data_IF_227560241368
#
_entry.id   IF_227560241368
#
_cell.length_a   1.000
_cell.length_b   1.000
_cell.length_c   1.000
_cell.angle_alpha   90.00
_cell.angle_beta   90.00
_cell.angle_gamma   90.00
#
_symmetry.space_group_name_H-M   'P 1'
#
loop_
_entity.id
_entity.type
_entity.pdbx_description
1 polymer ?
#
# COMPACT_ATOMS: atom_id res chain seq x y z
N UNK A 1 -16.61 -53.10 33.52
CA UNK A 1 -17.22 -52.53 33.06
C UNK A 1 -16.90 -50.70 33.95
N UNK A 2 -17.21 -49.89 32.63
CA UNK A 2 -16.95 -48.28 32.36
C UNK A 2 -15.03 -48.31 33.16
N UNK A 3 -13.94 -47.88 32.83
CA UNK A 3 -13.26 -47.35 32.19
C UNK A 3 -13.54 -46.15 31.63
N UNK A 4 -13.50 -44.75 32.12
CA UNK A 4 -13.47 -44.25 31.22
C UNK A 4 -12.98 -42.72 31.65
N UNK A 5 -12.16 -41.67 31.05
CA UNK A 5 -11.98 -40.14 31.99
C UNK A 5 -11.99 -39.80 30.83
N UNK A 6 -13.07 -38.73 30.90
CA UNK A 6 -13.84 -37.74 29.29
C UNK A 6 -13.22 -36.65 29.91
N UNK A 7 -12.91 -36.00 28.90
CA UNK A 7 -12.23 -34.31 28.95
C UNK A 7 -12.40 -33.64 29.48
N UNK A 8 -11.41 -32.30 29.82
CA UNK A 8 -11.59 -31.23 30.34
C UNK A 8 -10.53 -30.07 30.15
N UNK A 9 -9.92 -30.20 29.33
CA UNK A 9 -8.73 -28.92 29.23
C UNK A 9 -9.24 -28.39 28.66
N UNK A 10 -10.05 -27.27 29.83
CA UNK A 10 -10.23 -25.67 29.57
C UNK A 10 -8.70 -24.92 29.14
N UNK A 11 -8.44 -24.95 27.84
CA UNK A 11 -7.93 -24.12 27.36
C UNK A 11 -8.46 -22.66 27.24
N UNK A 12 -7.58 -21.71 28.12
CA UNK A 12 -8.12 -20.02 28.28
C UNK A 12 -8.32 -19.53 26.79
N UNK A 13 -9.39 -19.38 25.68
CA UNK A 13 -9.50 -18.68 24.97
C UNK A 13 -9.83 -17.51 25.60
N UNK A 14 -9.00 -16.67 25.90
CA UNK A 14 -8.69 -15.11 25.74
C UNK A 14 -10.00 -14.75 24.88
N UNK A 15 -10.51 -14.39 24.91
CA UNK A 15 -11.81 -13.45 24.48
C UNK A 15 -11.44 -12.73 23.43
N UNK A 16 -10.43 -12.54 22.18
CA UNK A 16 -10.41 -11.47 21.39
C UNK A 16 -11.22 -10.62 21.13
N UNK A 17 -11.12 -9.63 22.05
CA UNK A 17 -12.30 -8.68 21.96
C UNK A 17 -12.57 -7.99 20.38
N UNK A 18 -13.31 -8.29 19.85
CA UNK A 18 -13.56 -7.79 18.25
C UNK A 18 -13.82 -6.13 18.41
N UNK A 19 -12.68 -5.43 17.90
CA UNK A 19 -11.60 -4.52 17.94
C UNK A 19 -13.33 -3.35 17.26
N UNK A 20 -14.20 -3.74 16.66
CA UNK A 20 -15.67 -2.69 16.43
C UNK A 20 -16.49 -2.71 17.31
N UNK A 21 -16.37 -3.75 18.36
CA UNK A 21 -17.85 -4.46 18.75
C UNK A 21 -18.85 -2.90 19.76
N UNK A 22 -18.36 -1.66 19.55
CA UNK A 22 -18.96 -0.31 20.42
C UNK A 22 -18.84 0.54 19.03
N UNK A 23 -18.85 -0.04 17.65
CA UNK A 23 -19.09 0.96 16.77
C UNK A 23 -20.36 0.52 15.89
N UNK A 24 -20.84 1.75 15.22
CA UNK A 24 -21.90 1.88 14.44
C UNK A 24 -22.05 0.83 13.35
N UNK A 25 -23.28 0.41 12.98
CA UNK A 25 -22.93 -1.02 12.15
C UNK A 25 -22.56 -0.48 10.58
N UNK A 26 -22.68 0.36 10.52
CA UNK A 26 -22.42 1.21 9.02
C UNK A 26 -20.97 1.42 8.74
N UNK A 27 -19.86 2.13 10.27
CA UNK A 27 -18.76 2.45 10.03
C UNK A 27 -17.88 0.98 10.01
N UNK A 28 -18.77 0.14 11.02
CA UNK A 28 -18.16 -0.87 11.23
C UNK A 28 -18.15 -1.49 9.84
N UNK A 29 -18.72 -1.85 8.68
CA UNK A 29 -19.13 -2.31 7.30
C UNK A 29 -17.63 -1.58 7.00
N UNK A 30 -17.33 0.04 6.90
CA UNK A 30 -17.03 0.56 5.85
C UNK A 30 -14.85 -0.16 6.59
N UNK A 31 -14.81 0.16 7.45
CA UNK A 31 -13.79 -0.43 7.97
C UNK A 31 -13.95 -1.82 7.90
N UNK A 32 -14.32 -3.04 7.67
CA UNK A 32 -14.51 -4.61 6.87
C UNK A 32 -13.78 -4.06 5.98
N UNK A 33 -14.67 -3.45 4.88
CA UNK A 33 -14.86 -3.13 3.42
C UNK A 33 -13.25 -2.37 2.78
N UNK A 34 -12.98 -1.48 3.97
CA UNK A 34 -10.98 -0.97 3.74
C UNK A 34 -10.13 -1.73 4.17
N UNK A 35 -10.42 -2.64 5.04
CA UNK A 35 -9.19 -3.84 5.01
C UNK A 35 -9.47 -5.20 3.90
N UNK A 36 -10.35 -5.34 4.08
CA UNK A 36 -10.17 -5.98 2.67
C UNK A 36 -9.81 -5.60 1.32
N UNK A 37 -10.02 -4.28 0.94
CA UNK A 37 -9.53 -3.07 -0.11
C UNK A 37 -7.80 -3.79 0.14
N UNK A 38 -7.56 -3.28 1.67
CA UNK A 38 -6.60 -3.58 1.35
C UNK A 38 -5.64 -4.86 1.31
N UNK A 39 -6.14 -5.82 1.76
CA UNK A 39 -5.68 -7.17 1.33
C UNK A 39 -5.56 -7.48 0.45
N UNK A 40 -6.37 -6.91 -0.76
CA UNK A 40 -6.30 -7.25 -2.59
C UNK A 40 -5.14 -6.00 -2.87
N UNK A 41 -4.65 -5.22 -2.62
CA UNK A 41 -3.71 -4.67 -2.76
C UNK A 41 -2.56 -4.97 -2.13
N UNK A 42 -2.50 -6.06 -1.03
CA UNK A 42 -1.04 -6.41 -0.38
C UNK A 42 -0.78 -7.21 -1.64
N UNK A 43 -1.81 -8.41 -1.62
CA UNK A 43 -1.85 -9.78 -2.39
C UNK A 43 -1.19 -9.02 -3.95
N UNK A 44 -1.49 -8.21 -4.65
CA UNK A 44 -1.30 -7.13 -6.07
C UNK A 44 0.07 -7.11 -6.04
N UNK A 45 0.44 -6.51 -4.83
CA UNK A 45 2.01 -5.61 -4.51
C UNK A 45 2.72 -7.23 -4.23
N UNK A 46 2.39 -8.11 -3.68
CA UNK A 46 3.46 -9.15 -3.52
C UNK A 46 3.51 -10.26 -4.25
N UNK A 47 2.30 -10.13 -5.44
CA UNK A 47 2.96 -10.50 -7.11
C UNK A 47 3.39 -9.81 -7.94
N UNK A 48 4.01 -8.56 -7.66
CA UNK A 48 3.98 -7.39 -8.78
C UNK A 48 5.54 -7.46 -7.88
N UNK A 49 5.70 -7.92 -7.15
CA UNK A 49 7.58 -7.35 -5.97
C UNK A 49 8.08 -9.14 -6.48
N UNK A 50 7.36 -9.92 -6.28
CA UNK A 50 8.11 -11.49 -6.78
C UNK A 50 8.16 -11.12 -8.52
N UNK A 51 7.60 -10.44 -9.04
CA UNK A 51 7.71 -10.79 -10.69
C UNK A 51 9.44 -9.59 -11.09
N UNK A 52 8.67 -8.35 -9.90
CA UNK A 52 10.13 -7.80 -10.01
C UNK A 52 11.53 -8.08 -9.73
N UNK A 53 11.52 -8.94 -8.57
CA UNK A 53 12.79 -9.10 -8.16
C UNK A 53 13.35 -10.17 -9.01
N UNK A 54 12.93 -11.17 -9.66
CA UNK A 54 13.05 -12.00 -11.24
C UNK A 54 13.53 -10.94 -12.32
N UNK A 55 13.02 -9.85 -12.50
CA UNK A 55 13.42 -8.68 -13.76
C UNK A 55 15.26 -8.40 -13.17
N UNK A 56 14.71 -7.41 -11.86
CA UNK A 56 16.01 -7.07 -11.44
C UNK A 56 17.34 -8.30 -11.16
N UNK A 57 16.89 -9.38 -11.13
CA UNK A 57 18.17 -10.45 -11.22
C UNK A 57 18.13 -10.47 -13.01
N UNK A 58 17.59 -10.35 -13.89
CA UNK A 58 17.93 -10.94 -15.10
C UNK A 58 18.86 -9.37 -15.56
N UNK A 59 18.69 -8.49 -14.93
CA UNK A 59 19.02 -7.01 -15.01
C UNK A 59 20.25 -7.02 -14.39
N UNK A 60 21.22 -8.39 -13.82
CA UNK A 60 22.10 -7.72 -13.33
C UNK A 60 22.35 -6.67 -12.16
N UNK A 61 21.20 -6.73 -11.83
CA UNK A 61 21.08 -5.82 -10.61
C UNK A 61 21.80 -6.13 -9.19
N UNK A 62 22.18 -4.71 -8.74
CA UNK A 62 23.03 -5.51 -7.23
C UNK A 62 22.22 -6.64 -6.45
N UNK A 63 22.90 -7.70 -6.11
CA UNK A 63 22.28 -8.73 -5.01
C UNK A 63 21.58 -8.13 -4.09
N UNK A 64 21.71 -7.07 -3.69
CA UNK A 64 21.32 -5.94 -2.36
C UNK A 64 19.73 -5.98 -2.45
N UNK A 65 19.71 -5.25 -3.66
CA UNK A 65 18.20 -4.92 -4.37
C UNK A 65 17.10 -5.80 -5.14
N UNK A 66 17.90 -6.95 -5.45
CA UNK A 66 16.80 -8.26 -5.49
C UNK A 66 16.53 -8.64 -4.58
N UNK A 67 17.67 -8.81 -3.53
CA UNK A 67 16.68 -9.49 -1.92
C UNK A 67 15.82 -8.87 -1.47
N UNK A 68 16.07 -6.93 -1.38
CA UNK A 68 15.22 -6.12 -0.96
C UNK A 68 13.73 -6.57 -1.77
N UNK A 69 13.69 -7.14 -3.07
CA UNK A 69 12.69 -6.74 -4.05
C UNK A 69 11.69 -8.53 -3.65
N UNK A 70 12.83 -9.76 -3.18
CA UNK A 70 12.10 -11.05 -2.78
C UNK A 70 11.42 -10.71 -1.61
N UNK A 71 12.14 -9.85 -0.28
CA UNK A 71 11.46 -9.77 0.85
C UNK A 71 10.29 -8.84 0.88
N UNK A 72 10.35 -8.12 0.55
CA UNK A 72 8.72 -7.23 -0.79
C UNK A 72 7.94 -7.93 -0.65
N UNK A 73 8.40 -8.90 -1.53
CA UNK A 73 7.03 -9.87 -1.59
C UNK A 73 6.34 -10.56 -0.46
N UNK A 74 7.63 -10.67 -0.02
CA UNK A 74 7.30 -12.02 1.38
C UNK A 74 6.36 -11.08 2.18
N UNK A 75 6.71 -10.09 2.44
CA UNK A 75 5.96 -8.66 3.50
C UNK A 75 4.53 -8.73 3.32
N UNK A 76 4.46 -8.40 1.58
CA UNK A 76 3.39 -8.14 1.26
C UNK A 76 2.05 -9.31 1.59
N UNK A 77 2.79 -10.47 1.04
CA UNK A 77 1.80 -11.89 1.54
C UNK A 77 1.25 -11.76 3.04
N UNK A 78 2.55 -11.85 3.60
CA UNK A 78 2.47 -11.43 5.40
C UNK A 78 1.50 -10.17 5.80
N UNK A 79 1.12 -8.73 5.03
CA UNK A 79 0.30 -7.82 4.87
C UNK A 79 -0.85 -7.99 4.72
N UNK A 80 -0.89 -8.99 3.60
CA UNK A 80 -2.39 -9.62 3.01
C UNK A 80 -2.98 -10.52 4.36
N UNK A 81 -2.37 -11.42 4.90
CA UNK A 81 -2.97 -11.95 5.92
C UNK A 81 -3.27 -11.18 6.94
N UNK A 82 -2.41 -10.23 7.44
CA UNK A 82 -3.02 -9.49 8.69
C UNK A 82 -4.31 -8.43 8.48
N UNK A 83 -4.41 -8.07 6.98
CA UNK A 83 -5.55 -7.04 6.46
C UNK A 83 -6.60 -8.33 6.41
N UNK A 84 -6.29 -9.50 6.28
CA UNK A 84 -8.11 -10.43 6.13
C UNK A 84 -8.37 -10.77 7.12
N UNK A 85 -6.90 -10.74 8.49
CA UNK A 85 -7.45 -11.31 10.38
C UNK A 85 -8.28 -9.86 10.34
N UNK A 86 -8.23 -8.62 10.21
CA UNK A 86 -8.68 -7.45 10.77
C UNK A 86 -9.92 -7.12 9.84
N UNK A 87 -10.34 -7.69 8.57
CA UNK A 87 -11.40 -7.56 7.75
C UNK A 87 -12.63 -8.24 8.44
N UNK A 88 -12.21 -9.28 9.11
CA UNK A 88 -13.00 -10.36 9.34
C UNK A 88 -13.52 -10.32 10.58
N UNK A 89 -11.96 -9.71 11.52
CA UNK A 89 -12.41 -9.10 12.85
C UNK A 89 -13.38 -7.90 13.32
N UNK A 90 -13.75 -7.61 11.68
CA UNK A 90 -14.93 -6.24 11.66
C UNK A 90 -16.17 -6.75 11.20
N UNK A 91 -16.19 -8.62 10.83
CA UNK A 91 -17.50 -9.00 10.05
C UNK A 91 -17.23 -9.23 8.80
N UNK A 92 -16.52 -9.00 7.82
CA UNK A 92 -16.14 -9.46 7.02
C UNK A 92 -16.11 -11.21 6.58
N UNK A 93 -17.19 -11.83 6.12
CA UNK A 93 -17.14 -13.22 6.22
C UNK A 93 -16.81 -13.99 5.08
N UNK A 94 -17.29 -13.14 4.02
CA UNK A 94 -16.69 -13.32 2.51
C UNK A 94 -15.10 -12.43 1.96
N UNK A 95 -14.71 -13.16 1.42
CA UNK A 95 -13.16 -12.49 0.75
C UNK A 95 -13.44 -12.92 -0.18
N UNK A 96 -12.88 -11.63 -0.77
CA UNK A 96 -12.90 -11.71 -2.97
C UNK A 96 -11.30 -12.81 -3.19
N UNK A 97 -11.89 -13.08 -4.22
CA UNK A 97 -10.37 -14.18 -4.31
C UNK A 97 -8.96 -13.63 -4.53
N UNK A 98 -7.78 -14.65 -4.27
CA UNK A 98 -6.77 -14.57 -4.29
C UNK A 98 -6.57 -13.96 -5.60
N UNK A 99 -5.29 -13.11 -5.97
CA UNK A 99 -4.94 -12.85 -7.09
C UNK A 99 -4.17 -13.70 -7.67
N UNK A 100 -4.06 -14.14 -8.83
CA UNK A 100 -3.04 -15.22 -9.41
C UNK A 100 -2.10 -14.77 -10.62
N UNK A 101 -1.98 -13.15 -11.09
CA UNK A 101 -1.15 -12.70 -11.38
C UNK A 101 -1.17 -11.08 -11.46
N UNK A 102 -0.20 -10.43 -11.14
CA UNK A 102 -0.52 -8.56 -11.21
C UNK A 102 -0.11 -8.39 -12.69
N UNK A 103 -0.70 -7.15 -12.74
CA UNK A 103 -0.84 -7.02 -13.94
C UNK A 103 0.34 -5.90 -14.32
N UNK A 104 1.11 -5.85 -15.42
CA UNK A 104 2.01 -5.15 -15.75
C UNK A 104 1.63 -3.49 -16.28
N UNK A 105 1.91 -2.38 -15.27
CA UNK A 105 1.09 -1.35 -15.84
C UNK A 105 2.12 -0.39 -16.71
N UNK A 106 3.44 -0.91 -16.94
CA UNK A 106 4.58 -0.42 -17.77
C UNK A 106 4.21 -0.31 -19.01
N UNK A 107 4.27 0.46 -20.03
CA UNK A 107 3.87 1.02 -21.35
C UNK A 107 4.85 -0.35 -21.93
N UNK A 108 3.96 -1.24 -22.73
CA UNK A 108 4.73 -2.06 -23.87
C UNK A 108 5.54 -2.16 -24.58
N UNK A 109 5.50 -0.93 -25.24
CA UNK A 109 6.33 -0.19 -26.63
C UNK A 109 7.88 0.52 -25.70
N UNK A 110 8.00 0.46 -24.32
CA UNK A 110 9.50 0.32 -23.57
C UNK A 110 10.55 -0.59 -23.73
N UNK A 111 11.55 -0.57 -23.32
CA UNK A 111 12.62 -1.34 -23.97
C UNK A 111 12.20 -2.07 -22.49
N UNK A 112 12.71 -3.58 -21.87
CA UNK A 112 12.64 -4.29 -20.75
C UNK A 112 13.56 -3.37 -19.25
N UNK A 113 14.56 -3.43 -20.14
CA UNK A 113 15.09 -2.39 -18.79
C UNK A 113 14.51 -1.01 -18.20
N UNK A 114 13.71 -0.21 -18.92
CA UNK A 114 13.00 1.29 -18.74
C UNK A 114 11.29 0.45 -18.58
N UNK A 115 10.75 -0.66 -18.56
CA UNK A 115 9.36 -0.88 -18.03
C UNK A 115 9.63 -1.83 -16.14
N UNK A 116 10.92 -2.21 -16.13
CA UNK A 116 11.26 -2.91 -15.00
C UNK A 116 11.40 -1.51 -14.22
N UNK A 117 12.35 -0.38 -14.40
CA UNK A 117 12.70 0.93 -13.92
C UNK A 117 10.89 1.58 -13.55
N UNK A 118 10.21 1.58 -14.64
CA UNK A 118 8.66 2.42 -14.29
C UNK A 118 8.02 1.72 -13.46
N UNK A 119 8.17 0.56 -12.87
CA UNK A 119 7.45 -0.27 -12.38
C UNK A 119 7.67 -0.41 -11.06
N UNK A 120 9.25 -0.30 -10.78
CA UNK A 120 10.40 -0.21 -9.69
C UNK A 120 9.74 1.13 -9.14
N UNK A 121 9.53 2.67 -9.93
CA UNK A 121 9.01 3.91 -9.64
C UNK A 121 8.07 4.29 -8.95
N UNK A 122 6.78 3.16 -10.06
CA UNK A 122 5.41 3.31 -9.69
C UNK A 122 5.17 2.84 -8.54
N UNK A 123 5.50 0.98 -7.99
CA UNK A 123 5.39 0.77 -7.23
C UNK A 123 5.94 1.37 -5.59
N UNK A 124 7.23 1.20 -5.52
CA UNK A 124 8.08 1.94 -4.49
C UNK A 124 8.56 3.56 -3.84
N UNK A 125 8.62 4.18 -5.35
CA UNK A 125 8.78 5.47 -5.05
C UNK A 125 7.31 6.11 -4.76
N UNK A 126 6.57 5.86 -5.72
CA UNK A 126 4.75 6.50 -5.05
C UNK A 126 4.14 5.40 -4.30
N UNK A 127 3.81 4.46 -4.44
CA UNK A 127 3.04 4.00 -3.91
C UNK A 127 3.44 3.28 -2.73
N UNK A 128 4.62 3.04 -2.45
CA UNK A 128 4.66 2.67 -1.00
C UNK A 128 5.11 3.73 0.19
N UNK A 129 5.81 5.22 -0.49
CA UNK A 129 5.58 6.06 -0.21
C UNK A 129 4.12 6.99 0.59
N UNK A 130 3.24 7.06 -0.14
CA UNK A 130 1.94 7.07 -0.47
C UNK A 130 1.18 6.21 0.94
N UNK A 131 1.91 5.38 0.59
CA UNK A 131 1.01 4.21 1.65
C UNK A 131 1.91 4.53 3.82
N UNK A 132 2.97 4.57 3.67
CA UNK A 132 4.14 5.03 4.53
C UNK A 132 3.16 6.35 4.70
N UNK A 133 2.42 7.26 4.36
CA UNK A 133 2.72 8.38 4.55
C UNK A 133 1.51 8.41 5.20
N UNK A 134 -0.05 7.22 4.43
CA UNK A 134 -1.28 7.40 5.18
C UNK A 134 -1.40 6.46 6.61
N UNK A 135 -0.35 5.46 6.62
CA UNK A 135 -0.28 4.81 7.56
C UNK A 135 0.45 5.44 8.93
N UNK A 136 1.18 6.28 8.60
CA UNK A 136 1.70 7.62 9.64
C UNK A 136 0.18 8.04 10.06
N UNK A 137 -0.28 8.88 9.07
CA UNK A 137 -1.20 9.52 9.71
C UNK A 137 -2.25 8.71 10.27
N UNK A 138 -2.61 7.82 10.48
CA UNK A 138 -4.25 6.79 11.02
C UNK A 138 -2.85 6.05 12.78
N UNK A 139 -1.70 5.55 12.76
CA UNK A 139 -0.88 5.84 14.00
C UNK A 139 -0.70 6.72 14.98
N UNK A 140 -0.77 7.95 14.39
CA UNK A 140 -0.80 9.45 15.05
C UNK A 140 -2.22 9.65 16.10
N UNK A 141 -3.02 8.96 15.42
CA UNK A 141 -4.42 8.97 16.25
C UNK A 141 -4.42 7.08 17.51
N UNK A 142 -4.92 7.49 18.55
CA UNK A 142 -5.18 6.39 19.36
C UNK A 142 -5.70 5.33 18.81
N UNK A 143 -5.86 3.87 19.54
CA UNK A 143 -6.86 2.84 18.59
C UNK A 143 -6.59 1.74 19.39
N UNK A 144 -7.48 0.56 19.21
CA UNK A 144 -7.16 -0.82 19.60
C UNK A 144 -5.89 -1.74 19.64
N UNK A 145 -4.94 -1.79 20.47
CA UNK A 145 -3.88 -2.25 20.75
C UNK A 145 -3.51 -3.40 19.06
N UNK A 146 -4.42 -4.32 19.05
CA UNK A 146 -4.37 -5.26 17.69
C UNK A 146 -4.06 -4.41 16.87
N UNK A 147 -4.59 -3.37 16.53
CA UNK A 147 -4.93 -2.45 15.11
C UNK A 147 -3.49 -2.00 15.28
N UNK A 148 -3.08 -1.13 16.27
CA UNK A 148 -2.21 -0.21 15.95
C UNK A 148 -0.54 -1.55 15.63
N UNK A 149 -0.64 -2.51 16.51
CA UNK A 149 0.15 -3.73 16.26
C UNK A 149 0.63 -3.80 14.82
N UNK A 150 -1.19 -4.13 14.16
CA UNK A 150 -0.81 -5.08 12.26
C UNK A 150 -0.27 -3.02 12.03
N UNK A 151 -0.96 -2.28 11.77
CA UNK A 151 -0.41 -0.73 11.16
C UNK A 151 1.09 -0.40 11.31
N UNK A 152 1.83 -0.77 12.57
CA UNK A 152 3.52 -0.86 13.21
C UNK A 152 3.99 -1.55 12.11
N UNK A 153 3.61 -3.13 12.08
CA UNK A 153 4.42 -3.97 11.37
C UNK A 153 4.46 -3.51 10.07
N UNK A 154 3.36 -3.38 9.54
CA UNK A 154 3.03 -2.82 7.87
C UNK A 154 4.08 -1.57 7.55
N UNK A 155 3.90 -0.41 8.25
CA UNK A 155 4.24 0.52 8.29
C UNK A 155 6.16 0.30 8.24
N UNK A 156 6.76 -0.57 9.06
CA UNK A 156 8.06 -0.91 9.21
C UNK A 156 8.60 -1.60 7.95
N UNK A 157 7.96 -1.74 7.06
CA UNK A 157 8.21 -3.00 6.00
C UNK A 157 7.57 -1.97 4.95
N UNK A 158 6.73 -1.28 4.63
CA UNK A 158 6.82 -0.32 3.98
C UNK A 158 7.71 0.80 3.48
N UNK A 159 8.62 1.44 4.67
CA UNK A 159 9.55 2.10 4.72
C UNK A 159 10.79 1.71 4.08
N UNK A 160 10.59 0.02 3.95
CA UNK A 160 12.06 -0.75 3.53
C UNK A 160 11.62 -0.72 1.90
N UNK A 161 10.11 -1.02 1.80
CA UNK A 161 9.72 -1.28 0.42
C UNK A 161 10.06 -0.06 -0.59
N UNK A 162 9.71 1.48 -0.19
CA UNK A 162 10.15 2.87 -0.45
C UNK A 162 11.60 3.00 -1.23
N UNK A 163 12.63 2.24 0.11
CA UNK A 163 13.86 2.64 0.04
C UNK A 163 14.02 1.78 -1.24
N UNK A 164 13.74 0.19 -1.03
CA UNK A 164 14.13 -0.35 -2.10
C UNK A 164 14.05 0.68 -3.89
N UNK A 165 13.19 1.38 -3.98
CA UNK A 165 12.64 2.50 -4.67
C UNK A 165 13.53 3.05 -5.22
N UNK A 166 13.74 4.02 -4.35
CA UNK A 166 14.82 5.28 -4.19
C UNK A 166 16.59 4.65 -4.54
N UNK A 167 17.18 3.81 -4.29
CA UNK A 167 18.13 3.04 -3.79
C UNK A 167 18.09 2.87 -5.70
N UNK A 168 16.93 2.05 -6.42
CA UNK A 168 17.10 1.87 -7.47
C UNK A 168 17.14 2.71 -8.63
N UNK A 169 16.28 3.52 -8.12
CA UNK A 169 16.37 4.45 -9.27
C UNK A 169 17.77 5.42 -9.19
N UNK A 170 18.08 5.55 -8.07
CA UNK A 170 19.25 5.91 -7.96
C UNK A 170 20.40 5.32 -8.74
N UNK A 171 20.48 4.25 -8.68
CA UNK A 171 21.57 3.44 -9.54
C UNK A 171 21.44 3.36 -11.01
N UNK A 172 20.32 3.62 -10.94
CA UNK A 172 19.93 3.51 -12.17
C UNK A 172 20.05 5.28 -13.17
N UNK A 173 19.89 6.39 -12.17
CA UNK A 173 20.35 7.32 -12.49
C UNK A 173 21.98 7.26 -12.57
N UNK A 174 22.88 6.76 -12.18
CA UNK A 174 24.28 6.95 -12.18
C UNK A 174 24.51 5.72 -13.17
N UNK A 175 23.63 5.12 -14.06
CA UNK A 175 24.55 4.53 -15.26
C UNK A 175 23.73 5.33 -15.87
N UNK A 176 23.22 5.82 -16.12
CA UNK A 176 22.55 6.89 -17.48
C UNK A 176 21.37 7.55 -17.01
N UNK A 177 20.69 8.12 -18.05
CA UNK A 177 19.70 9.10 -18.13
C UNK A 177 17.89 8.73 -17.51
N UNK A 178 17.25 8.66 -16.85
CA UNK A 178 16.02 8.17 -16.20
C UNK A 178 14.90 9.31 -16.70
N UNK A 179 15.38 10.29 -17.14
CA UNK A 179 14.06 11.69 -17.67
C UNK A 179 13.30 11.19 -18.71
N UNK A 180 13.16 9.83 -19.37
CA UNK A 180 12.33 9.34 -20.33
C UNK A 180 11.14 9.52 -18.82
N UNK A 181 11.36 8.60 -17.88
CA UNK A 181 9.87 8.71 -16.69
C UNK A 181 8.93 9.95 -16.43
N UNK A 182 9.72 11.08 -16.69
CA UNK A 182 8.60 12.40 -16.90
C UNK A 182 7.60 12.38 -17.17
N UNK A 183 7.42 12.05 -18.60
CA UNK A 183 6.03 12.07 -19.61
C UNK A 183 5.19 10.82 -18.81
N UNK A 184 5.73 9.77 -18.30
CA UNK A 184 4.84 8.65 -17.78
C UNK A 184 4.27 9.19 -16.24
N UNK A 185 4.90 9.96 -15.69
CA UNK A 185 4.18 10.03 -14.19
C UNK A 185 3.07 10.56 -13.49
N UNK A 186 2.30 11.33 -14.71
CA UNK A 186 0.85 11.37 -14.88
C UNK A 186 0.12 9.71 -14.89
N UNK A 187 0.52 8.75 -15.65
CA UNK A 187 0.29 7.46 -15.91
C UNK A 187 0.47 6.46 -14.57
N UNK A 188 1.75 6.86 -13.86
CA UNK A 188 1.63 6.11 -12.67
C UNK A 188 1.28 6.65 -11.65
N UNK A 189 0.86 8.04 -11.12
CA UNK A 189 -0.08 8.93 -10.24
C UNK A 189 -1.70 8.45 -10.57
N UNK A 190 -2.03 7.96 -11.74
CA UNK A 190 -3.44 7.92 -12.24
C UNK A 190 -3.60 6.27 -11.56
N UNK A 191 -2.65 5.25 -11.54
CA UNK A 191 -2.76 3.79 -11.20
C UNK A 191 -2.52 3.85 -9.62
N UNK A 192 -1.85 4.97 -9.10
CA UNK A 192 -1.19 4.93 -7.86
C UNK A 192 -3.14 5.48 -7.19
N UNK A 193 -3.80 5.75 -7.80
CA UNK A 193 -4.96 6.57 -6.95
C UNK A 193 -6.01 5.57 -7.01
N UNK A 194 -7.36 5.52 -5.81
CA UNK A 194 -8.83 5.39 -6.80
C UNK A 194 -9.14 6.39 -7.44
N UNK A 195 -10.38 5.76 -8.51
CA UNK A 195 -10.86 7.11 -9.50
C UNK A 195 -11.71 8.11 -8.71
N UNK A 196 -11.61 7.44 -7.49
CA UNK A 196 -12.76 8.40 -6.48
C UNK A 196 -11.87 9.56 -5.28
N UNK A 197 -10.25 9.21 -5.07
CA UNK A 197 -9.53 10.10 -4.43
C UNK A 197 -10.24 11.32 -3.98
N UNK A 198 -10.31 12.10 -5.40
CA UNK A 198 -10.75 13.62 -5.19
C UNK A 198 -12.24 13.93 -5.68
N UNK A 199 -12.99 12.91 -5.32
CA UNK A 199 -14.59 13.01 -5.37
C UNK A 199 -14.94 13.15 -3.95
N UNK A 200 -16.39 14.12 -3.70
CA UNK A 200 -16.90 14.20 -2.43
C UNK A 200 -17.61 12.86 -1.94
N UNK A 201 -17.07 12.36 -1.34
CA UNK A 201 -16.89 11.26 0.05
C UNK A 201 -18.66 11.05 0.47
N UNK A 202 -19.22 10.10 1.22
CA UNK A 202 -20.13 10.01 2.27
C UNK A 202 -19.83 10.31 3.28
N UNK A 203 -21.16 10.65 4.04
CA UNK A 203 -20.44 11.93 5.75
C UNK A 203 -20.02 10.99 5.96
N UNK A 204 -19.62 9.38 6.33
CA UNK A 204 -19.90 7.78 7.35
C UNK A 204 -18.37 7.68 6.53
N UNK A 205 -17.39 8.32 5.66
CA UNK A 205 -16.39 7.94 4.82
C UNK A 205 -15.68 9.02 6.22
N UNK A 206 -16.19 10.17 6.06
CA UNK A 206 -15.66 11.23 7.30
C UNK A 206 -15.02 11.35 8.42
N UNK A 207 -16.10 10.17 9.06
CA UNK A 207 -15.78 10.16 10.74
C UNK A 207 -14.53 9.89 11.07
N UNK A 208 -14.33 10.91 11.62
CA UNK A 208 -12.85 10.72 12.59
C UNK A 208 -12.64 9.45 13.64
N UNK A 209 -14.19 8.47 13.84
CA UNK A 209 -13.31 7.39 14.65
C UNK A 209 -12.96 5.96 13.46
N UNK A 210 -12.83 6.17 12.46
CA UNK A 210 -12.47 5.59 11.60
C UNK A 210 -10.47 5.22 11.74
N UNK A 211 -10.42 6.71 12.06
CA UNK A 211 -8.64 6.48 12.25
C UNK A 211 -8.13 5.76 13.33
N UNK A 212 -8.93 5.90 14.44
CA UNK A 212 -8.83 5.07 15.47
C UNK A 212 -8.48 3.10 15.08
N UNK A 213 -9.22 2.73 13.62
CA UNK A 213 -9.55 1.59 13.08
C UNK A 213 -8.41 1.12 11.79
N UNK A 214 -7.58 2.24 11.42
CA UNK A 214 -6.44 2.14 10.73
C UNK A 214 -7.26 2.90 9.28
N UNK A 215 -7.82 3.35 8.85
CA UNK A 215 -8.90 3.89 8.25
C UNK A 215 -8.73 5.61 7.86
N UNK A 216 -8.38 5.73 6.71
CA UNK A 216 -7.75 7.05 6.62
C UNK A 216 -9.51 8.03 6.69
N UNK A 217 -9.62 8.69 6.50
CA UNK A 217 -11.08 9.43 6.35
C UNK A 217 -10.87 10.27 4.96
N UNK A 218 -12.20 10.20 3.90
CA UNK A 218 -11.53 10.19 2.40
C UNK A 218 -11.19 11.68 2.52
N UNK A 219 -11.84 12.72 3.42
CA UNK A 219 -11.24 13.93 2.83
C UNK A 219 -9.91 13.83 3.24
N UNK A 220 -9.14 13.47 4.21
CA UNK A 220 -7.60 13.51 4.56
C UNK A 220 -7.07 12.29 3.22
N UNK A 221 -7.56 11.25 2.61
CA UNK A 221 -6.72 10.80 1.46
C UNK A 221 -6.17 11.65 0.56
N UNK A 222 -6.83 12.59 -0.25
CA UNK A 222 -6.27 13.42 -1.22
C UNK A 222 -5.19 14.21 -0.17
N UNK A 223 -5.82 14.98 0.79
CA UNK A 223 -4.36 15.82 1.70
C UNK A 223 -2.92 14.89 2.27
N UNK A 224 -3.09 13.82 2.49
CA UNK A 224 -2.27 12.57 3.23
C UNK A 224 -1.79 12.69 1.58
N UNK A 225 -1.76 12.11 0.48
CA UNK A 225 -1.48 12.02 -1.01
C UNK A 225 -0.97 13.11 -1.56
N UNK A 226 -1.59 14.01 -1.50
CA UNK A 226 -0.71 15.26 -1.77
C UNK A 226 0.47 15.67 -1.47
N UNK A 227 0.10 15.41 -0.11
CA UNK A 227 1.17 16.02 1.02
C UNK A 227 2.63 15.15 0.70
N UNK A 228 2.57 13.50 0.74
CA UNK A 228 3.72 12.91 0.06
C UNK A 228 4.29 12.66 -1.04
N UNK A 229 3.46 13.41 -1.91
CA UNK A 229 3.88 14.20 -3.30
C UNK A 229 4.67 14.65 -3.12
N UNK A 230 4.60 16.22 -2.76
CA UNK A 230 4.89 17.30 -3.03
C UNK A 230 6.68 17.26 -1.76
N UNK A 231 6.37 16.23 -0.71
CA UNK A 231 7.38 16.54 0.61
C UNK A 231 8.59 15.57 0.00
N UNK A 232 8.10 14.68 -0.45
CA UNK A 232 9.05 13.38 -1.07
C UNK A 232 9.29 13.02 -2.49
N UNK A 233 7.53 12.22 -2.86
CA UNK A 233 7.89 12.14 -3.99
C UNK A 233 8.80 13.06 -5.18
N UNK A 234 7.97 14.08 -5.59
CA UNK A 234 8.65 15.30 -6.34
C UNK A 234 10.22 15.28 -5.85
N UNK A 235 10.33 15.88 -4.50
CA UNK A 235 11.85 15.90 -4.80
C UNK A 235 13.09 14.83 -4.93
N UNK A 236 12.62 13.61 -4.35
CA UNK A 236 13.13 12.25 -4.67
C UNK A 236 13.39 12.26 -6.22
N UNK A 237 12.35 12.31 -7.14
CA UNK A 237 12.50 12.26 -8.22
C UNK A 237 13.21 13.35 -9.06
N UNK A 238 12.87 14.34 -8.44
CA UNK A 238 14.34 15.59 -8.87
C UNK A 238 15.46 15.51 -9.01
N UNK A 239 15.79 15.13 -7.51
CA UNK A 239 17.29 14.67 -7.19
C UNK A 239 18.13 13.61 -8.44
N UNK A 240 17.26 12.60 -8.46
CA UNK A 240 17.27 11.51 -9.83
C UNK A 240 17.45 12.14 -10.51
N UNK A 241 17.20 13.40 -11.26
CA UNK A 241 17.08 13.84 -12.90
C UNK A 241 16.09 13.18 -13.44
N UNK A 242 14.67 13.66 -12.83
CA UNK A 242 13.62 12.80 -13.50
C UNK A 242 12.73 14.14 -13.25
N UNK A 243 12.31 15.23 -14.34
CA UNK A 243 11.50 16.48 -14.18
C UNK A 243 10.25 15.93 -13.86
N UNK A 244 9.68 16.67 -12.88
CA UNK A 244 8.20 16.55 -12.15
C UNK A 244 6.96 17.45 -12.90
N UNK A 245 7.67 17.90 -13.67
CA UNK A 245 6.34 19.40 -14.16
C UNK A 245 5.44 18.45 -15.12
N UNK A 246 5.15 17.71 -15.71
CA UNK A 246 3.87 16.86 -15.72
C UNK A 246 3.31 16.34 -14.83
N UNK A 247 3.82 15.61 -13.50
CA UNK A 247 3.21 15.37 -12.45
C UNK A 247 2.53 16.58 -11.66
N UNK A 248 3.04 17.59 -11.51
CA UNK A 248 2.38 18.64 -11.34
C UNK A 248 1.28 19.42 -11.99
N UNK A 249 1.45 19.14 -13.11
CA UNK A 249 0.35 19.97 -14.13
C UNK A 249 -1.09 19.05 -13.68
N UNK A 250 -0.42 17.29 -13.57
CA UNK A 250 -1.57 16.46 -13.30
C UNK A 250 -2.08 16.61 -11.96
N UNK A 251 -1.61 17.25 -10.98
CA UNK A 251 -2.39 17.50 -9.55
C UNK A 251 -2.71 18.91 -9.84
N UNK A 252 -2.63 20.07 -10.77
CA UNK A 252 -3.45 20.89 -11.10
C UNK A 252 -4.87 20.53 -11.31
N UNK A 253 -4.65 19.82 -12.55
CA UNK A 253 -5.82 19.31 -13.46
C UNK A 253 -6.73 18.25 -12.08
N UNK A 254 -6.39 17.63 -11.49
CA UNK A 254 -7.08 16.94 -10.36
C UNK A 254 -7.41 17.66 -9.62
N UNK A 255 -7.08 18.54 -8.68
CA UNK A 255 -7.65 19.84 -7.86
C UNK A 255 -8.91 20.94 -8.76
N UNK A 256 -8.44 21.10 -9.95
CA UNK A 256 -10.00 21.48 -10.62
C UNK A 256 -11.12 20.90 -10.78
N UNK A 257 -10.58 19.58 -11.11
CA UNK A 257 -11.83 18.59 -11.53
C UNK A 257 -12.66 18.00 -9.89
N UNK A 258 -12.09 18.04 -9.09
CA UNK A 258 -12.24 17.48 -7.74
C UNK A 258 -13.19 19.15 -6.85
N UNK A 259 -13.64 20.11 -7.48
CA UNK A 259 -14.26 21.44 -6.95
C UNK A 259 -15.37 20.92 -8.44
#
# INVERSE_FOLDING_TARGET
>A
MNDAPDDGCAAGQGLLRRPGRLMPDALRRLVAETWTLRRQEELDAGLRFARLAEALAHLSTPAPLVELARRASEDERRHAGMCELMARGYGQDVMPPVPVVARETAPQALRFEKRVLYEVVAACCISETESTAGLTCVLAVDGPPRVRAVLRDILRDEVAHSRLGWAYLTHASESGSVAFLAPHLPAMLDDSVSPRLFARGAPEADSAALLAHGVLPHARKAEVFMQALFDVVFPGLERCGVDTAHGREWVERRRQSGT
#
